data_IF_504885253487
#
_entry.id   IF_504885253487
#
_cell.length_a   1.000
_cell.length_b   1.000
_cell.length_c   1.000
_cell.angle_alpha   90.00
_cell.angle_beta   90.00
_cell.angle_gamma   90.00
#
_symmetry.space_group_name_H-M   'P 1'
#
loop_
_entity.id
_entity.type
_entity.pdbx_description
1 polymer ?
#
# COMPACT_ATOMS: atom_id res chain seq x y z
N UNK A 1 23.51 0.29 -5.09
CA UNK A 1 23.82 1.62 -5.83
C UNK A 1 23.02 2.41 -4.37
N UNK A 2 23.84 3.69 -3.89
CA UNK A 2 23.98 4.37 -3.15
C UNK A 2 23.06 5.57 -3.09
N UNK A 3 21.45 5.08 -2.49
CA UNK A 3 20.38 5.71 -2.37
C UNK A 3 20.60 7.14 -1.16
N UNK A 4 20.52 8.26 -1.28
CA UNK A 4 19.94 9.09 -0.30
C UNK A 4 18.86 9.34 0.66
N UNK A 5 17.92 9.17 -0.58
CA UNK A 5 16.24 9.52 -0.06
C UNK A 5 15.71 8.48 -0.75
N UNK A 6 14.94 7.19 0.27
CA UNK A 6 13.64 6.48 0.02
C UNK A 6 12.45 7.31 -0.55
N UNK A 7 12.01 6.42 -1.42
CA UNK A 7 10.63 7.19 -1.63
C UNK A 7 9.43 6.34 -1.65
N UNK A 8 8.20 7.32 -1.23
CA UNK A 8 6.79 6.09 -1.31
C UNK A 8 5.62 6.54 -1.91
N UNK A 9 4.81 6.10 -2.63
CA UNK A 9 3.57 6.61 -3.00
C UNK A 9 2.76 6.31 -2.82
N UNK A 10 1.46 6.78 -2.18
CA UNK A 10 0.14 6.46 -2.34
C UNK A 10 -0.65 7.00 -3.22
N UNK A 11 -1.43 6.13 -4.22
CA UNK A 11 -2.10 6.15 -5.31
C UNK A 11 -1.30 5.73 -6.13
N UNK A 12 -1.61 6.44 -7.97
CA UNK A 12 -1.23 5.84 -8.86
C UNK A 12 -0.82 6.73 -9.74
N UNK A 13 0.43 6.67 -10.50
CA UNK A 13 1.45 6.97 -11.42
C UNK A 13 0.28 7.55 -13.00
N UNK A 14 1.04 8.54 -12.92
CA UNK A 14 0.43 9.02 -14.31
C UNK A 14 1.39 8.23 -15.63
N UNK A 15 0.72 8.39 -16.40
CA UNK A 15 1.52 7.81 -17.77
C UNK A 15 2.74 8.73 -18.23
N UNK A 16 2.89 10.21 -18.42
CA UNK A 16 4.06 10.72 -18.50
C UNK A 16 4.90 11.11 -17.85
N UNK A 17 4.67 11.10 -16.01
CA UNK A 17 5.34 11.79 -15.17
C UNK A 17 5.65 10.19 -13.88
N UNK A 18 6.68 9.48 -14.16
CA UNK A 18 7.06 8.40 -12.77
C UNK A 18 7.83 9.46 -12.00
N UNK A 19 7.38 9.43 -11.00
CA UNK A 19 8.12 10.19 -9.73
C UNK A 19 9.21 9.39 -9.59
N UNK A 20 8.80 7.95 -9.16
CA UNK A 20 10.30 7.21 -8.91
C UNK A 20 11.33 7.10 -10.10
N UNK A 21 10.92 6.92 -11.03
CA UNK A 21 11.55 7.22 -12.25
C UNK A 21 12.80 8.57 -11.73
N UNK A 22 11.94 9.55 -12.21
CA UNK A 22 12.46 10.75 -11.92
C UNK A 22 13.33 11.12 -11.15
N UNK A 23 13.00 10.54 -9.72
CA UNK A 23 13.87 10.67 -8.32
C UNK A 23 14.80 9.66 -8.18
N UNK A 24 15.31 8.71 -9.14
CA UNK A 24 16.07 7.69 -8.81
C UNK A 24 17.55 7.78 -9.23
N UNK A 25 17.39 9.22 -10.05
CA UNK A 25 19.41 9.74 -10.23
C UNK A 25 19.74 10.26 -9.21
N UNK A 26 20.62 9.98 -8.58
CA UNK A 26 21.63 10.53 -7.46
C UNK A 26 21.71 11.95 -7.31
N UNK A 27 22.58 12.67 -8.39
CA UNK A 27 22.40 13.75 -8.62
C UNK A 27 20.73 14.64 -7.99
N UNK A 28 20.41 14.38 -8.42
CA UNK A 28 18.63 14.72 -8.35
C UNK A 28 17.94 14.90 -6.78
N UNK A 29 18.35 13.39 -6.28
CA UNK A 29 18.33 13.26 -4.49
C UNK A 29 19.21 14.56 -3.79
N UNK A 30 20.78 14.30 -4.40
CA UNK A 30 20.96 15.58 -3.74
C UNK A 30 20.85 16.90 -4.40
N UNK A 31 20.25 17.35 -5.06
CA UNK A 31 19.93 18.28 -5.44
C UNK A 31 18.46 18.72 -4.20
N UNK A 32 17.50 17.65 -4.28
CA UNK A 32 16.44 17.44 -3.51
C UNK A 32 16.59 17.86 -1.91
N UNK A 33 17.61 17.33 -1.57
CA UNK A 33 18.18 17.00 -0.19
C UNK A 33 18.05 18.87 0.31
N UNK A 34 19.21 19.55 -1.17
CA UNK A 34 19.89 20.62 -0.83
C UNK A 34 18.92 21.85 -0.87
N UNK A 35 18.02 22.00 -1.34
CA UNK A 35 16.47 22.96 -1.75
C UNK A 35 15.69 22.66 -1.26
N UNK A 36 15.34 21.17 -0.04
CA UNK A 36 14.67 20.78 1.13
C UNK A 36 15.23 21.52 2.08
N UNK A 37 16.40 21.76 2.33
CA UNK A 37 17.11 22.83 3.95
C UNK A 37 16.61 24.00 3.94
N UNK A 38 16.90 24.90 2.49
CA UNK A 38 16.42 25.84 2.09
C UNK A 38 16.41 26.27 0.71
N UNK A 39 15.41 27.16 0.63
CA UNK A 39 15.25 27.54 -1.26
C UNK A 39 16.33 27.90 -1.50
N UNK A 40 16.72 27.26 -2.91
CA UNK A 40 18.20 28.08 -3.61
C UNK A 40 17.75 28.69 -4.85
N UNK A 41 18.40 29.21 -5.50
CA UNK A 41 18.65 29.47 -6.98
C UNK A 41 19.39 28.24 -7.59
N UNK A 42 19.75 28.07 -8.95
CA UNK A 42 20.38 27.53 -10.01
C UNK A 42 21.80 27.65 -9.88
N UNK A 43 22.23 29.07 -9.76
CA UNK A 43 23.65 28.48 -9.51
C UNK A 43 24.29 28.93 -8.07
N UNK A 44 23.38 28.84 -7.19
CA UNK A 44 23.95 28.25 -5.94
C UNK A 44 23.65 26.45 -5.81
N UNK A 45 22.66 25.88 -6.60
CA UNK A 45 22.96 24.55 -6.55
C UNK A 45 24.15 23.92 -7.39
N UNK A 46 24.34 24.71 -8.34
CA UNK A 46 25.43 24.32 -9.40
C UNK A 46 26.49 24.59 -8.31
N UNK A 47 26.94 25.33 -7.72
CA UNK A 47 28.31 25.69 -7.04
C UNK A 47 28.04 24.79 -5.76
N UNK A 48 27.43 24.46 -5.17
CA UNK A 48 26.79 23.60 -3.99
C UNK A 48 27.49 22.16 -4.46
N UNK A 49 27.06 21.72 -5.60
CA UNK A 49 26.85 20.19 -6.30
C UNK A 49 28.29 19.86 -6.95
N UNK A 50 29.25 20.95 -7.76
CA UNK A 50 30.19 21.00 -8.77
C UNK A 50 29.57 20.87 -9.70
N UNK A 51 28.20 20.96 -10.74
CA UNK A 51 28.46 20.76 -11.51
C UNK A 51 27.46 22.00 -12.69
N UNK A 52 27.58 22.02 -13.58
CA UNK A 52 27.37 23.23 -14.52
C UNK A 52 25.73 23.54 -13.99
N UNK A 53 25.82 25.28 -14.43
CA UNK A 53 23.93 25.71 -14.13
C UNK A 53 23.38 25.41 -15.08
N UNK A 54 23.87 24.59 -16.62
CA UNK A 54 23.00 23.99 -17.25
C UNK A 54 22.04 22.67 -16.69
N UNK A 55 23.33 22.37 -16.43
CA UNK A 55 22.57 20.56 -16.11
C UNK A 55 21.82 20.86 -14.72
N UNK A 56 21.56 21.35 -13.52
CA UNK A 56 21.19 21.70 -12.94
C UNK A 56 19.89 21.95 -13.26
N UNK A 57 19.57 23.46 -14.24
CA UNK A 57 18.54 23.86 -14.79
C UNK A 57 17.51 22.78 -15.67
N UNK A 58 18.68 21.78 -16.19
CA UNK A 58 18.20 20.66 -16.70
C UNK A 58 17.37 19.34 -15.93
N UNK A 59 18.13 19.17 -14.99
CA UNK A 59 17.29 18.86 -13.50
C UNK A 59 16.25 19.47 -12.75
N UNK A 60 16.29 20.76 -13.07
CA UNK A 60 15.00 21.71 -12.41
C UNK A 60 13.87 21.41 -12.91
N UNK A 61 13.95 21.46 -14.33
CA UNK A 61 13.08 21.56 -15.41
C UNK A 61 12.11 19.92 -15.39
N UNK A 62 13.17 19.25 -15.42
CA UNK A 62 12.26 17.97 -15.68
C UNK A 62 11.63 17.19 -13.76
N UNK A 63 12.11 18.24 -12.96
CA UNK A 63 11.38 18.29 -12.02
C UNK A 63 10.10 19.19 -11.53
N UNK A 64 10.60 20.13 -12.18
CA UNK A 64 8.91 20.95 -11.98
C UNK A 64 7.66 20.38 -13.03
N UNK A 65 8.60 19.80 -14.49
CA UNK A 65 7.44 19.59 -14.94
C UNK A 65 6.24 18.49 -14.76
N UNK A 66 7.05 17.84 -13.68
CA UNK A 66 6.36 16.71 -12.89
C UNK A 66 5.65 16.84 -11.52
N UNK A 67 5.78 18.53 -11.45
CA UNK A 67 5.10 18.86 -10.08
C UNK A 67 6.14 18.86 -8.76
N UNK A 68 7.16 17.88 -9.00
CA UNK A 68 8.12 17.37 -7.44
C UNK A 68 8.99 18.87 -6.88
N UNK A 69 9.11 19.85 -7.79
CA UNK A 69 9.78 20.86 -7.68
C UNK A 69 8.99 22.35 -8.36
N UNK A 70 8.68 23.21 -7.20
CA UNK A 70 8.18 24.94 -7.50
C UNK A 70 9.20 25.65 -7.59
N UNK A 71 9.55 26.59 -8.53
CA UNK A 71 10.01 27.99 -8.25
C UNK A 71 9.16 28.95 -7.61
N UNK A 72 9.81 29.59 -7.08
CA UNK A 72 9.05 31.38 -6.42
C UNK A 72 10.49 32.31 -6.74
N UNK A 73 10.27 33.63 -7.14
CA UNK A 73 11.36 34.55 -6.93
C UNK A 73 12.56 33.68 -7.43
N UNK A 74 12.59 33.05 -8.50
CA UNK A 74 13.99 32.92 -8.78
C UNK A 74 14.72 31.45 -8.03
N UNK A 75 13.91 31.22 -6.86
CA UNK A 75 14.15 30.25 -5.78
C UNK A 75 13.67 28.80 -6.10
N UNK A 76 13.72 28.00 -5.65
CA UNK A 76 13.49 26.43 -6.18
C UNK A 76 13.43 25.47 -4.83
N UNK A 77 12.27 25.22 -4.59
CA UNK A 77 12.27 24.47 -3.42
C UNK A 77 10.88 23.30 -3.26
N UNK A 78 10.94 22.12 -2.69
CA UNK A 78 10.20 20.72 -3.06
C UNK A 78 9.08 21.27 -3.36
N UNK A 79 8.02 20.43 -3.95
CA UNK A 79 6.68 20.54 -4.26
C UNK A 79 5.66 19.69 -3.31
N UNK A 80 6.12 18.42 -2.50
CA UNK A 80 6.07 17.32 -1.64
C UNK A 80 6.91 17.17 -0.35
N UNK A 81 6.70 16.10 0.43
CA UNK A 81 7.12 16.37 1.70
C UNK A 81 8.55 15.68 1.44
N UNK A 82 9.65 16.08 1.56
CA UNK A 82 10.63 15.33 2.26
C UNK A 82 11.31 15.34 3.76
N UNK A 83 11.12 14.66 4.26
CA UNK A 83 11.75 14.21 5.74
C UNK A 83 13.07 14.24 5.63
N UNK A 84 14.13 14.92 6.16
CA UNK A 84 15.23 14.98 6.56
C UNK A 84 15.33 13.78 7.47
N UNK A 85 16.82 13.22 7.91
CA UNK A 85 16.78 12.62 9.38
C UNK A 85 16.62 13.41 10.72
N UNK A 86 16.82 14.86 10.68
CA UNK A 86 16.45 15.72 11.97
C UNK A 86 15.37 15.60 12.15
N UNK A 87 14.11 15.66 10.93
CA UNK A 87 12.41 15.51 10.50
C UNK A 87 12.52 14.15 11.61
N UNK A 88 12.88 13.22 10.89
CA UNK A 88 12.70 11.84 11.64
C UNK A 88 12.36 11.77 13.20
N UNK A 89 14.00 12.19 13.50
CA UNK A 89 14.24 12.04 14.91
C UNK A 89 13.55 13.13 15.96
N UNK A 90 12.61 14.63 15.07
CA UNK A 90 11.59 15.08 15.71
C UNK A 90 10.37 14.48 16.18
N UNK A 91 9.71 13.74 14.79
CA UNK A 91 8.40 13.20 14.70
C UNK A 91 8.35 11.94 15.38
N UNK A 92 9.70 11.57 15.84
CA UNK A 92 9.74 9.48 16.31
C UNK A 92 8.97 9.88 17.63
N UNK A 93 8.95 10.74 18.60
CA UNK A 93 8.08 10.70 19.70
C UNK A 93 6.67 10.51 19.86
N UNK A 94 6.30 11.53 18.80
CA UNK A 94 4.99 11.78 18.14
C UNK A 94 3.99 10.06 17.31
N UNK A 95 5.19 9.62 16.71
CA UNK A 95 4.97 8.35 15.68
C UNK A 95 4.21 7.63 17.05
N UNK A 96 5.67 7.52 17.81
CA UNK A 96 5.63 6.28 18.95
C UNK A 96 3.69 6.38 19.75
N UNK A 97 3.86 7.41 20.29
CA UNK A 97 2.23 7.82 20.75
C UNK A 97 1.20 7.85 19.76
N UNK A 98 1.14 7.79 18.81
CA UNK A 98 -0.09 7.96 17.96
C UNK A 98 -0.11 6.19 17.85
N UNK A 99 0.84 5.61 17.16
CA UNK A 99 0.85 4.29 17.29
C UNK A 99 0.50 3.29 18.45
N UNK A 100 0.91 3.97 19.79
CA UNK A 100 0.53 3.22 20.86
C UNK A 100 -1.12 3.80 20.60
N UNK A 101 -2.03 4.24 20.77
CA UNK A 101 -3.04 4.84 20.20
C UNK A 101 -3.95 4.10 19.47
N UNK A 102 -3.36 3.87 18.38
CA UNK A 102 -3.88 2.32 17.71
C UNK A 102 -3.76 0.87 18.34
N UNK A 103 -2.99 0.76 19.19
CA UNK A 103 -2.43 -0.73 19.51
C UNK A 103 -3.22 -0.57 20.66
N UNK A 104 -3.83 0.88 21.46
CA UNK A 104 -5.08 0.55 22.29
C UNK A 104 -6.62 0.39 21.58
N UNK A 105 -6.93 1.11 20.88
CA UNK A 105 -8.47 0.86 20.33
C UNK A 105 -7.90 -0.56 19.40
N UNK A 106 -6.99 -1.22 18.87
CA UNK A 106 -7.22 -2.69 18.11
C UNK A 106 -7.15 -3.35 19.13
N UNK A 107 -6.38 -3.49 20.28
CA UNK A 107 -6.41 -4.12 21.52
C UNK A 107 -8.41 -4.56 22.06
N UNK A 108 -8.54 -3.20 22.13
CA UNK A 108 -10.24 -2.94 22.88
C UNK A 108 -11.04 -3.56 21.84
N UNK A 109 -10.66 -3.30 20.73
CA UNK A 109 -11.60 -4.22 19.58
C UNK A 109 -11.66 -5.71 19.19
N UNK A 110 -10.54 -6.45 19.56
CA UNK A 110 -10.22 -7.77 19.16
C UNK A 110 -11.22 -8.40 19.52
N UNK A 111 -11.93 -8.49 20.46
CA UNK A 111 -13.34 -9.42 20.85
C UNK A 111 -14.01 -9.13 19.44
N UNK A 112 -14.67 -8.00 19.16
CA UNK A 112 -15.30 -7.83 18.29
C UNK A 112 -14.54 -8.19 16.36
N UNK A 113 -13.71 -8.13 16.34
CA UNK A 113 -12.41 -8.44 15.33
C UNK A 113 -12.91 -10.39 15.17
N UNK A 114 -12.26 -10.56 16.38
CA UNK A 114 -12.90 -12.20 16.30
C UNK A 114 -13.95 -12.59 16.46
N UNK A 115 -15.18 -12.35 16.56
CA UNK A 115 -16.65 -12.44 16.77
C UNK A 115 -16.60 -12.33 14.95
N UNK A 116 -16.53 -10.94 13.98
CA UNK A 116 -16.64 -11.02 12.68
C UNK A 116 -16.53 -12.09 11.87
N UNK A 117 -14.73 -12.42 12.37
CA UNK A 117 -14.02 -13.41 11.86
C UNK A 117 -14.83 -14.72 11.89
N UNK A 118 -15.28 -15.51 12.84
CA UNK A 118 -16.00 -16.79 13.63
C UNK A 118 -17.10 -16.55 12.61
N UNK A 119 -17.75 -15.28 12.37
CA UNK A 119 -18.83 -15.29 11.06
C UNK A 119 -18.58 -15.66 9.33
N UNK A 120 -17.37 -15.45 9.30
CA UNK A 120 -17.38 -15.20 7.78
C UNK A 120 -17.07 -16.78 7.33
N UNK A 121 -17.70 -16.54 6.06
CA UNK A 121 -18.29 -18.01 5.19
C UNK A 121 -16.90 -18.76 4.97
N UNK A 122 -15.88 -18.34 4.73
CA UNK A 122 -14.80 -19.30 4.58
C UNK A 122 -14.35 -19.72 5.95
N UNK A 123 -14.82 -19.01 7.42
CA UNK A 123 -14.29 -20.06 8.47
C UNK A 123 -15.54 -20.64 8.59
N UNK A 124 -16.85 -20.45 8.67
CA UNK A 124 -17.88 -21.05 8.34
C UNK A 124 -17.79 -22.81 7.86
N UNK A 125 -16.68 -22.70 6.77
CA UNK A 125 -16.48 -24.18 5.95
C UNK A 125 -15.46 -24.65 6.61
N UNK A 126 -14.96 -24.38 7.77
CA UNK A 126 -13.80 -24.25 8.55
C UNK A 126 -12.06 -23.96 7.72
N UNK A 127 -12.28 -23.16 7.31
CA UNK A 127 -10.89 -22.47 6.48
C UNK A 127 -10.68 -21.26 7.28
N UNK A 128 -9.23 -21.40 8.19
CA UNK A 128 -9.51 -20.67 9.50
C UNK A 128 -7.25 -19.91 8.90
N UNK A 129 -7.22 -19.26 7.79
CA UNK A 129 -5.87 -18.56 7.47
C UNK A 129 -5.50 -18.13 8.77
N UNK A 130 -4.10 -18.50 9.35
CA UNK A 130 -3.48 -18.00 10.67
C UNK A 130 -3.27 -16.70 10.70
N UNK A 131 -3.60 -15.82 9.07
CA UNK A 131 -3.10 -14.72 9.18
C UNK A 131 -4.38 -13.81 8.81
N UNK A 132 -5.22 -14.25 9.40
CA UNK A 132 -6.63 -14.21 8.71
C UNK A 132 -7.08 -12.09 9.73
N UNK A 133 -6.42 -12.54 10.80
CA UNK A 133 -6.20 -11.49 11.78
C UNK A 133 -6.13 -10.06 11.45
N UNK A 134 -4.54 -10.38 11.28
CA UNK A 134 -3.91 -9.75 9.88
C UNK A 134 -4.39 -9.00 8.99
N UNK A 135 -4.63 -9.89 8.08
CA UNK A 135 -5.75 -9.38 6.69
C UNK A 135 -6.86 -8.00 7.27
N UNK A 136 -7.48 -8.27 8.33
CA UNK A 136 -8.73 -7.28 8.28
C UNK A 136 -8.11 -6.15 8.96
N UNK A 137 -7.07 -6.45 10.50
CA UNK A 137 -6.78 -5.52 10.97
C UNK A 137 -5.29 -4.76 10.02
N UNK A 138 -4.34 -5.37 9.59
CA UNK A 138 -3.85 -4.03 9.01
C UNK A 138 -4.13 -4.07 7.32
N UNK A 139 -4.35 -5.02 6.57
CA UNK A 139 -4.39 -4.40 5.29
C UNK A 139 -5.61 -3.68 5.00
N UNK A 140 -6.83 -4.23 5.29
CA UNK A 140 -8.69 -4.00 5.51
C UNK A 140 -8.60 -2.39 6.20
N UNK A 141 -8.24 -2.48 7.63
CA UNK A 141 -8.36 -1.97 8.37
C UNK A 141 -7.32 -0.34 8.45
N UNK A 142 -6.55 -0.17 8.81
CA UNK A 142 -5.58 0.37 8.59
C UNK A 142 -4.60 0.91 7.96
N UNK A 143 -4.37 0.17 6.69
CA UNK A 143 -4.01 0.43 5.53
C UNK A 143 -5.14 1.18 4.73
N UNK A 144 -6.14 0.05 3.98
CA UNK A 144 -6.87 0.64 2.64
C UNK A 144 -8.05 1.33 3.43
N UNK A 145 -9.00 0.69 4.29
CA UNK A 145 -9.51 1.84 4.69
C UNK A 145 -9.27 3.13 5.70
N UNK A 146 -8.53 2.90 6.06
CA UNK A 146 -7.46 4.10 6.97
C UNK A 146 -7.55 5.23 6.11
N UNK A 147 -7.36 5.09 4.88
CA UNK A 147 -7.02 6.52 4.05
C UNK A 147 -8.59 6.76 3.44
N UNK A 148 -9.62 6.46 3.42
CA UNK A 148 -10.32 6.33 3.20
C UNK A 148 -11.17 7.27 4.58
N UNK A 149 -11.29 6.85 5.65
CA UNK A 149 -11.78 7.16 6.80
C UNK A 149 -10.95 8.52 7.30
N UNK A 150 -9.39 8.28 7.58
CA UNK A 150 -8.76 9.42 8.01
C UNK A 150 -8.91 10.95 7.28
N UNK A 151 -8.98 10.60 5.90
CA UNK A 151 -9.59 11.53 4.65
C UNK A 151 -10.63 12.34 5.05
N UNK A 152 -11.95 11.49 4.82
CA UNK A 152 -13.00 12.16 5.39
C UNK A 152 -12.87 12.66 6.80
N UNK A 153 -12.55 12.13 7.84
CA UNK A 153 -12.27 12.78 9.07
C UNK A 153 -11.11 14.24 8.88
N UNK A 154 -10.93 14.33 8.14
CA UNK A 154 -10.02 15.43 8.21
C UNK A 154 -8.49 15.62 8.32
N UNK A 155 -7.70 14.81 8.09
CA UNK A 155 -6.97 14.41 9.15
C UNK A 155 -5.84 13.93 8.35
N UNK A 156 -5.83 13.68 6.77
CA UNK A 156 -5.05 13.13 5.98
C UNK A 156 -5.87 13.61 4.51
N UNK A 157 -4.94 13.68 3.59
CA UNK A 157 -5.33 13.52 2.13
C UNK A 157 -4.65 12.68 1.77
N UNK A 158 -5.88 11.50 1.35
CA UNK A 158 -5.75 10.30 0.20
C UNK A 158 -5.22 10.28 -0.97
N UNK A 159 -5.39 11.46 -1.78
CA UNK A 159 -4.47 11.45 -3.22
C UNK A 159 -4.94 12.88 -3.48
N UNK A 160 -3.61 13.46 -4.75
CA UNK A 160 -3.56 14.64 -4.99
C UNK A 160 -3.24 13.87 -6.39
N UNK A 161 -3.93 15.16 -7.22
CA UNK A 161 -3.61 15.17 -8.72
C UNK A 161 -2.30 15.77 -9.22
N UNK A 162 -1.38 14.86 -10.05
CA UNK A 162 -0.72 15.03 -10.32
C UNK A 162 -0.37 15.73 -11.81
N UNK A 163 0.67 16.15 -12.10
CA UNK A 163 1.22 16.32 -14.31
C UNK A 163 0.98 15.11 -14.68
N UNK A 164 0.88 15.13 -15.64
CA UNK A 164 0.87 13.50 -16.61
C UNK A 164 -0.24 12.45 -16.13
N UNK A 165 -1.31 12.92 -15.88
CA UNK A 165 -2.59 12.26 -15.25
C UNK A 165 -2.73 11.26 -14.16
N UNK A 166 -1.52 11.66 -13.24
CA UNK A 166 -1.04 10.72 -12.04
C UNK A 166 -2.23 11.17 -10.96
N UNK A 167 -2.55 10.34 -9.66
CA UNK A 167 -3.10 10.67 -8.61
C UNK A 167 -2.72 10.27 -7.45
N UNK A 168 -1.86 10.52 -6.88
CA UNK A 168 -1.34 10.61 -5.67
C UNK A 168 -0.35 10.92 -4.65
N UNK A 169 -0.21 11.13 -3.59
CA UNK A 169 0.66 11.47 -2.58
C UNK A 169 1.72 10.97 -2.76
N UNK A 170 3.24 11.42 -2.52
CA UNK A 170 4.34 10.87 -3.22
C UNK A 170 5.17 12.03 -1.60
N UNK A 171 6.27 11.34 -1.19
CA UNK A 171 6.79 11.64 -0.13
C UNK A 171 8.66 10.87 -0.17
N UNK A 172 9.61 12.19 0.63
CA UNK A 172 11.00 11.10 0.43
C UNK A 172 11.42 11.05 2.07
N UNK A 173 11.93 9.74 2.29
CA UNK A 173 12.55 9.87 3.59
C UNK A 173 14.20 9.67 3.21
N UNK A 174 15.11 11.01 3.80
CA UNK A 174 16.26 10.70 3.97
C UNK A 174 16.59 9.34 4.49
N UNK A 175 17.49 8.57 4.12
CA UNK A 175 18.10 7.50 4.31
C UNK A 175 18.58 7.63 5.77
N UNK A 176 17.95 7.04 6.91
CA UNK A 176 18.37 6.74 8.63
C UNK A 176 17.25 6.10 9.53
N UNK A 177 16.84 6.72 9.97
CA UNK A 177 15.90 5.94 10.89
C UNK A 177 14.55 5.06 10.68
N UNK A 178 13.98 5.85 9.52
CA UNK A 178 13.36 5.21 8.73
C UNK A 178 13.79 4.24 7.60
N UNK A 179 13.37 2.65 7.47
CA UNK A 179 13.92 2.44 6.50
C UNK A 179 12.40 1.71 5.96
N UNK A 180 12.05 1.70 4.69
CA UNK A 180 10.80 1.80 3.80
C UNK A 180 11.07 0.00 3.32
N UNK A 181 12.14 -0.42 3.09
CA UNK A 181 12.38 -1.96 2.86
C UNK A 181 11.89 -3.08 3.77
N UNK A 182 12.06 -2.36 5.17
CA UNK A 182 11.82 -3.22 6.29
C UNK A 182 10.10 -3.05 7.04
N UNK A 183 9.65 -2.60 6.14
CA UNK A 183 8.52 -2.21 6.37
C UNK A 183 7.16 -2.88 6.13
N UNK A 184 6.25 -3.37 6.97
CA UNK A 184 5.06 -3.58 6.68
C UNK A 184 4.10 -3.57 6.24
N UNK A 185 3.85 -1.78 5.55
CA UNK A 185 2.88 -1.20 5.27
C UNK A 185 2.53 -1.73 3.57
N UNK A 186 3.38 -2.51 3.26
CA UNK A 186 3.47 -2.39 1.77
C UNK A 186 2.30 -3.49 0.95
N UNK A 187 1.41 -2.23 0.92
CA UNK A 187 0.11 -2.93 0.09
C UNK A 187 0.41 -3.11 -1.58
N UNK A 188 -0.21 -3.96 -1.89
CA UNK A 188 -0.53 -3.73 -3.70
C UNK A 188 -1.57 -4.63 -3.66
N UNK A 189 -2.86 -4.06 -4.59
CA UNK A 189 -4.31 -4.51 -4.50
C UNK A 189 -4.85 -4.27 -6.43
N UNK A 190 -5.66 -4.75 -6.72
CA UNK A 190 -6.27 -4.83 -8.53
C UNK A 190 -7.38 -5.62 -8.45
N UNK A 191 -8.32 -4.36 -9.24
CA UNK A 191 -9.65 -4.53 -9.42
C UNK A 191 -9.32 -5.43 -10.76
N UNK A 192 -10.08 -6.74 -11.19
CA UNK A 192 -10.36 -7.46 -12.03
C UNK A 192 -12.01 -7.78 -12.28
N UNK A 193 -12.84 -7.05 -12.95
CA UNK A 193 -14.49 -7.22 -13.03
C UNK A 193 -14.46 -6.77 -11.60
N UNK A 194 -15.36 -8.12 -10.92
CA UNK A 194 -15.79 -8.36 -9.56
C UNK A 194 -14.74 -8.71 -8.14
N UNK A 195 -13.54 -8.96 -9.26
CA UNK A 195 -12.75 -10.11 -8.27
C UNK A 195 -11.56 -8.55 -7.60
N UNK A 196 -11.54 -8.47 -6.46
CA UNK A 196 -10.02 -7.20 -6.13
C UNK A 196 -9.19 -8.19 -5.16
N UNK A 197 -8.02 -8.27 -5.98
CA UNK A 197 -7.31 -9.39 -5.36
C UNK A 197 -6.09 -8.59 -5.01
N UNK A 198 -5.43 -8.89 -3.76
CA UNK A 198 -4.54 -8.02 -2.51
C UNK A 198 -3.68 -8.87 -2.22
N UNK A 199 -2.41 -8.34 -2.16
CA UNK A 199 -1.51 -8.51 -1.00
C UNK A 199 -0.69 -7.98 -0.11
N UNK A 200 -0.72 -7.55 1.08
CA UNK A 200 -0.30 -6.81 1.92
C UNK A 200 0.66 -7.78 3.16
N UNK A 201 1.99 -6.65 3.77
CA UNK A 201 3.15 -7.21 4.45
C UNK A 201 4.45 -6.87 3.85
N UNK A 202 5.32 -6.90 3.70
CA UNK A 202 6.91 -7.13 4.03
C UNK A 202 7.19 -7.60 2.47
N UNK A 203 8.14 -7.08 2.18
CA UNK A 203 7.92 -6.91 0.30
C UNK A 203 9.15 -8.35 0.54
N UNK A 204 9.01 -9.08 -0.78
CA UNK A 204 10.67 -10.08 -0.63
C UNK A 204 11.75 -9.10 -1.27
N UNK A 205 12.90 -9.76 -1.33
CA UNK A 205 14.23 -9.11 -1.92
C UNK A 205 14.00 -8.68 -3.93
N UNK A 206 12.74 -9.88 -3.96
CA UNK A 206 13.35 -10.01 -5.84
C UNK A 206 11.51 -9.57 -6.52
N UNK A 207 10.99 -8.70 -5.96
CA UNK A 207 9.27 -8.43 -6.04
C UNK A 207 8.89 -9.60 -5.74
N UNK A 208 6.85 -8.87 -5.78
CA UNK A 208 6.04 -10.38 -5.29
C UNK A 208 5.54 -11.28 -5.82
N UNK A 209 5.45 -12.36 -5.75
CA UNK A 209 4.93 -13.59 -6.27
C UNK A 209 3.48 -13.84 -5.76
N UNK A 210 2.75 -12.52 -5.93
CA UNK A 210 1.55 -12.74 -5.67
C UNK A 210 0.28 -11.97 -6.47
N UNK A 211 -0.89 -12.03 -7.18
CA UNK A 211 -1.63 -10.95 -7.46
C UNK A 211 -1.91 -10.02 -6.92
N UNK A 212 -1.55 -8.84 -7.27
CA UNK A 212 -2.21 -8.59 -8.97
C UNK A 212 -0.53 -8.06 -9.51
N UNK A 213 0.54 -8.36 -8.70
CA UNK A 213 1.78 -7.87 -9.03
C UNK A 213 2.44 -8.64 -10.38
N UNK A 214 1.97 -10.02 -10.36
CA UNK A 214 2.03 -11.24 -11.64
C UNK A 214 0.86 -10.78 -12.69
N UNK A 215 -0.03 -10.34 -12.88
CA UNK A 215 -0.64 -9.80 -13.51
C UNK A 215 -0.47 -8.40 -14.08
N UNK A 216 0.13 -7.70 -13.89
CA UNK A 216 1.05 -6.01 -14.02
C UNK A 216 2.44 -6.84 -14.80
N UNK A 217 2.97 -7.50 -14.08
CA UNK A 217 4.00 -8.24 -15.30
C UNK A 217 3.84 -8.75 -16.10
N UNK A 218 1.82 -9.56 -16.46
CA UNK A 218 2.19 -9.60 -18.35
C UNK A 218 1.78 -8.76 -18.75
N UNK A 219 1.00 -7.56 -18.02
CA UNK A 219 0.89 -6.18 -18.78
C UNK A 219 2.54 -5.82 -19.20
N UNK A 220 3.36 -5.84 -18.61
CA UNK A 220 4.79 -5.42 -18.17
C UNK A 220 5.31 -5.90 -19.91
N UNK A 221 5.01 -7.13 -20.00
CA UNK A 221 5.78 -8.24 -20.69
C UNK A 221 5.16 -7.99 -22.37
N UNK A 222 3.64 -7.25 -22.94
CA UNK A 222 3.54 -6.80 -23.66
C UNK A 222 1.46 -7.53 -23.71
N UNK A 223 1.51 -8.30 -22.96
CA UNK A 223 0.14 -8.26 -23.14
C UNK A 223 -0.95 -7.36 -22.64
N UNK A 224 -1.89 -7.63 -23.92
CA UNK A 224 -2.69 -6.38 -23.41
C UNK A 224 -3.49 -6.55 -22.51
N UNK A 225 -3.86 -5.26 -21.99
CA UNK A 225 -4.96 -5.34 -20.79
C UNK A 225 -5.87 -5.61 -20.57
N UNK A 226 -6.68 -6.43 -21.62
CA UNK A 226 -8.09 -7.19 -22.37
C UNK A 226 -7.85 -8.33 -21.44
N UNK A 227 -6.94 -9.11 -22.38
CA UNK A 227 -6.50 -10.04 -21.57
C UNK A 227 -6.18 -10.77 -20.67
N UNK A 228 -5.40 -9.39 -19.95
CA UNK A 228 -4.81 -9.53 -18.60
C UNK A 228 -6.32 -9.88 -17.68
N UNK A 229 -6.84 -8.74 -17.85
CA UNK A 229 -8.26 -8.89 -17.24
C UNK A 229 -9.34 -9.72 -17.50
N UNK A 230 -9.42 -10.22 -18.41
CA UNK A 230 -10.19 -11.34 -19.06
C UNK A 230 -9.59 -12.78 -18.40
N UNK A 231 -8.00 -12.71 -18.25
CA UNK A 231 -7.44 -14.03 -17.44
C UNK A 231 -7.63 -14.05 -15.63
N UNK A 232 -7.21 -12.61 -15.58
CA UNK A 232 -7.59 -12.45 -13.92
C UNK A 232 -9.24 -12.62 -13.56
N UNK A 233 -10.15 -12.61 -14.27
CA UNK A 233 -11.65 -12.85 -14.10
C UNK A 233 -11.92 -14.30 -14.12
N UNK A 234 -10.99 -14.82 -14.82
CA UNK A 234 -11.19 -16.63 -14.88
C UNK A 234 -10.51 -17.21 -13.82
N UNK A 235 -8.92 -17.02 -13.56
CA UNK A 235 -8.95 -16.89 -11.90
C UNK A 235 -9.71 -16.74 -10.81
N UNK A 236 -10.29 -15.52 -10.86
CA UNK A 236 -11.37 -15.05 -9.79
C UNK A 236 -12.63 -15.74 -9.66
N UNK A 237 -13.12 -16.21 -10.96
CA UNK A 237 -14.29 -17.18 -10.86
C UNK A 237 -13.24 -18.46 -10.65
N UNK A 238 -12.27 -19.34 -10.52
CA UNK A 238 -11.86 -20.49 -10.03
C UNK A 238 -12.07 -20.47 -8.21
N UNK A 239 -11.65 -19.25 -7.94
CA UNK A 239 -11.14 -18.97 -6.68
C UNK A 239 -12.90 -18.83 -5.67
N UNK A 240 -13.61 -17.81 -6.54
CA UNK A 240 -14.76 -18.07 -6.01
C UNK A 240 -15.78 -19.22 -5.89
N UNK A 241 -15.49 -20.11 -7.13
CA UNK A 241 -16.33 -21.08 -6.65
C UNK A 241 -15.66 -22.16 -5.86
N UNK A 242 -14.27 -21.73 -5.26
CA UNK A 242 -13.66 -22.85 -4.42
C UNK A 242 -14.22 -22.28 -3.16
N UNK A 243 -14.81 -20.89 -2.93
CA UNK A 243 -15.31 -20.33 -1.45
C UNK A 243 -16.26 -21.25 -1.42
N UNK A 244 -17.56 -21.70 -2.02
CA UNK A 244 -18.81 -22.18 -1.29
C UNK A 244 -18.43 -24.00 -1.32
N UNK A 245 -17.38 -24.68 -1.83
CA UNK A 245 -16.68 -25.80 -1.70
C UNK A 245 -15.25 -26.67 -1.82
N UNK A 246 -14.89 -27.46 -1.87
CA UNK A 246 -14.13 -27.91 -1.65
C UNK A 246 -14.50 -28.67 -3.23
N UNK A 247 -13.73 -28.65 -4.33
CA UNK A 247 -14.59 -29.07 -5.80
C UNK A 247 -13.64 -30.02 -6.32
N UNK A 248 -13.70 -30.93 -7.84
CA UNK A 248 -12.75 -31.85 -8.23
C UNK A 248 -12.43 -31.13 -9.55
N UNK A 249 -11.59 -30.94 -9.98
CA UNK A 249 -10.92 -30.72 -11.75
C UNK A 249 -12.49 -30.48 -12.39
N UNK A 250 -13.34 -31.94 -12.50
CA UNK A 250 -14.34 -32.18 -13.65
C UNK A 250 -15.28 -31.02 -13.06
N UNK A 251 -15.56 -30.86 -11.62
CA UNK A 251 -16.14 -29.99 -11.19
C UNK A 251 -16.84 -28.76 -11.32
N UNK A 252 -15.12 -27.99 -11.17
CA UNK A 252 -14.59 -26.79 -11.66
C UNK A 252 -14.82 -26.55 -13.19
N UNK A 253 -14.35 -27.68 -13.94
CA UNK A 253 -14.51 -27.20 -15.54
C UNK A 253 -16.35 -27.19 -15.79
N UNK A 254 -17.02 -28.24 -15.61
CA UNK A 254 -18.08 -28.34 -16.13
C UNK A 254 -19.15 -27.14 -15.59
N UNK A 255 -18.53 -26.45 -14.29
CA UNK A 255 -19.32 -25.46 -13.27
C UNK A 255 -18.48 -23.95 -14.01
N UNK A 256 -17.82 -23.84 -14.34
CA UNK A 256 -17.24 -22.35 -14.89
C UNK A 256 -17.20 -22.65 -16.87
N UNK A 257 -17.21 -23.85 -17.34
CA UNK A 257 -17.12 -24.31 -19.00
C UNK A 257 -15.78 -23.65 -18.91
N UNK A 258 -14.49 -23.34 -18.38
CA UNK A 258 -12.96 -23.61 -18.39
C UNK A 258 -12.68 -24.75 -19.42
N UNK A 259 -12.20 -24.33 -20.61
CA UNK A 259 -11.11 -25.46 -20.79
C UNK A 259 -10.18 -26.44 -20.48
N UNK A 260 -10.12 -27.53 -20.63
CA UNK A 260 -9.10 -28.13 -19.67
C UNK A 260 -7.74 -27.74 -19.42
N UNK A 261 -7.07 -27.63 -20.78
CA UNK A 261 -5.97 -27.27 -20.46
C UNK A 261 -5.62 -25.96 -19.64
N UNK A 262 -6.55 -24.72 -20.28
CA UNK A 262 -6.44 -23.61 -19.27
C UNK A 262 -6.69 -24.14 -17.86
N UNK A 263 -7.75 -24.73 -17.50
CA UNK A 263 -8.24 -24.83 -15.98
C UNK A 263 -6.95 -25.32 -15.12
N UNK A 264 -6.33 -26.74 -15.89
CA UNK A 264 -5.09 -27.45 -15.38
C UNK A 264 -3.62 -26.09 -15.58
N UNK A 265 -3.48 -25.24 -16.43
CA UNK A 265 -2.59 -24.30 -15.97
C UNK A 265 -3.06 -23.45 -14.88
N UNK A 266 -4.26 -23.07 -14.72
CA UNK A 266 -4.71 -22.18 -13.82
C UNK A 266 -4.81 -22.56 -12.37
N UNK A 267 -4.81 -23.98 -12.20
CA UNK A 267 -4.73 -24.37 -10.60
C UNK A 267 -3.51 -24.83 -10.44
N UNK A 268 -2.47 -25.21 -11.73
CA UNK A 268 -1.59 -24.98 -11.68
C UNK A 268 -0.05 -24.05 -10.83
N UNK A 269 -1.10 -22.57 -11.84
CA UNK A 269 -0.28 -21.82 -11.35
C UNK A 269 -0.70 -20.95 -9.40
N UNK A 270 -1.95 -21.27 -9.54
CA UNK A 270 -2.73 -21.16 -8.16
C UNK A 270 -2.15 -22.17 -7.41
N UNK A 271 -1.48 -23.43 -7.30
CA UNK A 271 -0.86 -24.05 -6.25
C UNK A 271 0.53 -23.81 -6.15
N UNK A 272 1.23 -23.11 -7.24
CA UNK A 272 2.36 -22.81 -6.60
C UNK A 272 2.52 -21.64 -6.05
N UNK A 273 1.53 -20.56 -6.42
CA UNK A 273 1.10 -19.19 -4.95
C UNK A 273 0.82 -19.95 -4.22
N UNK A 274 0.53 -20.64 -3.85
CA UNK A 274 -0.27 -21.28 -2.92
C UNK A 274 -1.79 -20.82 -2.29
N UNK A 275 -2.62 -20.19 -3.70
CA UNK A 275 -4.22 -19.59 -3.61
C UNK A 275 -5.25 -20.45 -3.15
N UNK A 276 -4.13 -22.36 -3.57
CA UNK A 276 -5.25 -23.31 -3.54
C UNK A 276 -4.03 -24.48 -2.60
N UNK A 277 -4.70 -25.58 -2.25
CA UNK A 277 -4.34 -26.67 -1.83
C UNK A 277 -5.03 -27.81 -2.50
N UNK A 278 -4.45 -28.92 -2.62
CA UNK A 278 -5.45 -30.67 -2.99
C UNK A 278 -5.22 -31.21 -1.55
N UNK A 279 -6.54 -31.59 -1.91
CA UNK A 279 -7.35 -32.54 -0.29
C UNK A 279 -7.33 -34.17 -1.26
N UNK A 280 -6.94 -34.49 -0.41
CA UNK A 280 -6.96 -36.67 -0.82
C UNK A 280 -6.41 -36.46 -2.61
N UNK A 281 -5.62 -36.01 -2.76
CA UNK A 281 -5.60 -35.92 -4.27
C UNK A 281 -6.00 -35.45 -5.44
N UNK A 282 -7.32 -35.11 -5.26
CA UNK A 282 -8.33 -34.92 -5.96
C UNK A 282 -9.08 -33.42 -5.99
N UNK A 283 -9.58 -33.02 -4.77
CA UNK A 283 -10.65 -32.19 -4.52
C UNK A 283 -9.53 -30.54 -4.01
N UNK A 284 -9.50 -29.74 -4.75
CA UNK A 284 -8.98 -28.35 -4.81
C UNK A 284 -9.82 -27.32 -3.51
N UNK A 285 -8.92 -27.02 -2.98
CA UNK A 285 -9.18 -26.16 -1.63
C UNK A 285 -8.48 -24.80 -1.81
N UNK A 286 -9.26 -23.66 -1.42
CA UNK A 286 -8.70 -22.40 -1.10
C UNK A 286 -7.64 -22.59 0.20
N UNK A 287 -6.69 -22.01 -0.32
CA UNK A 287 -5.48 -21.69 1.02
C UNK A 287 -5.16 -20.11 1.29
N UNK A 288 -6.30 -19.37 0.76
CA UNK A 288 -6.00 -18.01 1.00
C UNK A 288 -7.60 -17.26 1.66
N UNK A 289 -7.50 -16.09 2.79
CA UNK A 289 -9.09 -15.52 2.33
C UNK A 289 -9.92 -15.23 1.37
N UNK A 290 -10.52 -15.49 1.35
CA UNK A 290 -12.10 -15.15 -0.30
C UNK A 290 -12.85 -14.33 0.71
N UNK A 291 -13.01 -12.90 0.76
CA UNK A 291 -14.36 -13.08 1.45
C UNK A 291 -15.61 -12.37 -0.35
N UNK A 292 -16.73 -13.30 0.39
CA UNK A 292 -18.31 -12.80 0.19
C UNK A 292 -18.32 -11.10 0.28
N UNK A 293 -19.08 -10.64 -0.49
CA UNK A 293 -19.70 -9.70 -0.49
C UNK A 293 -20.62 -8.82 0.57
N UNK A 294 -20.48 -10.20 1.52
CA UNK A 294 -21.74 -10.15 2.84
C UNK A 294 -20.41 -10.16 4.21
N UNK A 295 -19.32 -10.44 3.77
CA UNK A 295 -18.31 -10.73 4.47
C UNK A 295 -17.28 -9.71 4.43
N UNK A 296 -17.44 -9.23 3.31
CA UNK A 296 -16.66 -7.80 2.97
C UNK A 296 -17.39 -6.83 3.40
N UNK A 297 -18.77 -6.57 3.58
CA UNK A 297 -19.54 -5.86 4.21
C UNK A 297 -19.73 -5.21 5.69
N UNK A 298 -19.51 -6.96 6.25
CA UNK A 298 -18.64 -6.45 7.82
C UNK A 298 -17.81 -6.58 8.46
N UNK A 299 -17.08 -6.55 7.28
CA UNK A 299 -15.36 -5.71 7.99
C UNK A 299 -15.65 -4.98 7.72
N UNK A 300 -15.93 -4.50 6.84
CA UNK A 300 -15.71 -3.08 5.93
C UNK A 300 -16.69 -1.84 7.39
N UNK A 301 -17.29 -2.34 7.97
CA UNK A 301 -18.52 -1.70 8.88
C UNK A 301 -17.32 -1.79 10.24
N UNK A 302 -16.86 -2.88 10.40
CA UNK A 302 -16.43 -3.04 11.68
C UNK A 302 -15.00 -2.19 11.42
N UNK A 303 -14.57 -2.11 10.67
CA UNK A 303 -12.74 -1.47 10.09
C UNK A 303 -13.67 0.30 10.54
N UNK A 304 -14.37 0.91 9.99
CA UNK A 304 -14.98 2.18 9.99
C UNK A 304 -14.83 2.24 11.37
N UNK A 305 -15.56 1.41 12.33
CA UNK A 305 -16.00 1.64 13.88
C UNK A 305 -14.63 1.50 14.44
N UNK A 306 -14.11 1.24 14.00
CA UNK A 306 -12.29 0.96 14.80
C UNK A 306 -11.59 2.33 14.55
N UNK A 307 -11.58 3.07 12.71
CA UNK A 307 -10.89 3.76 12.44
C UNK A 307 -11.42 5.30 12.82
N UNK A 308 -12.93 5.46 13.32
CA UNK A 308 -13.45 6.79 13.79
C UNK A 308 -13.16 6.85 15.20
N UNK A 309 -12.45 5.57 16.19
CA UNK A 309 -11.83 5.32 17.31
C UNK A 309 -10.67 6.08 17.24
N UNK A 310 -9.87 5.94 16.60
CA UNK A 310 -8.30 6.27 16.33
C UNK A 310 -8.36 7.45 15.72
N UNK A 311 -9.45 7.73 14.87
CA UNK A 311 -9.59 9.57 14.37
C UNK A 311 -10.07 10.10 15.31
N UNK A 312 -10.84 9.96 16.28
CA UNK A 312 -10.99 10.52 17.18
C UNK A 312 -9.80 11.01 18.49
N UNK A 313 -8.94 9.59 18.80
CA UNK A 313 -7.44 9.94 19.63
C UNK A 313 -6.40 10.77 19.08
N UNK A 314 -6.41 10.73 17.49
CA UNK A 314 -5.60 11.82 16.77
C UNK A 314 -6.41 13.28 16.69
N UNK A 315 -7.75 13.32 16.59
CA UNK A 315 -8.18 14.49 16.47
C UNK A 315 -8.24 15.57 17.77
N UNK A 316 -8.14 14.42 19.03
CA UNK A 316 -7.68 15.11 20.20
C UNK A 316 -6.47 15.54 20.36
N UNK A 317 -5.27 15.20 20.04
CA UNK A 317 -4.02 15.71 19.85
C UNK A 317 -3.72 16.03 18.59
N UNK A 318 -4.44 16.91 18.09
CA UNK A 318 -3.93 17.47 16.92
C UNK A 318 -3.28 18.78 17.04
N UNK A 319 -3.50 19.80 18.32
CA UNK A 319 -2.74 20.78 18.29
C UNK A 319 -0.76 20.45 18.63
N UNK A 320 -0.88 19.24 19.12
CA UNK A 320 0.45 18.17 19.32
C UNK A 320 1.20 17.86 17.58
N UNK A 321 0.37 17.44 17.13
CA UNK A 321 0.70 16.79 15.93
C UNK A 321 1.26 18.47 15.01
N UNK A 322 0.42 19.20 14.95
CA UNK A 322 0.44 20.62 14.41
C UNK A 322 1.75 21.02 15.14
N UNK A 323 2.23 21.08 16.46
CA UNK A 323 3.39 21.71 17.02
C UNK A 323 4.74 21.29 16.26
N UNK A 324 4.57 19.22 16.54
CA UNK A 324 5.68 18.85 16.31
C UNK A 324 5.40 18.81 14.59
N UNK A 325 4.61 18.95 13.94
CA UNK A 325 5.04 19.41 12.24
C UNK A 325 5.37 20.83 11.93
N UNK A 326 5.34 21.53 13.00
CA UNK A 326 5.61 23.16 12.16
C UNK A 326 7.13 23.07 12.47
N UNK A 327 7.57 22.15 13.43
CA UNK A 327 9.27 22.32 12.85
C UNK A 327 10.01 21.55 12.39
N UNK A 328 9.18 20.98 10.94
CA UNK A 328 10.01 19.76 9.81
C UNK A 328 10.22 20.65 8.65
N UNK A 329 11.52 19.86 7.90
CA UNK A 329 11.43 20.48 6.81
C UNK A 329 10.27 20.52 5.44
N UNK A 330 9.51 19.55 5.18
CA UNK A 330 8.08 19.35 4.63
C UNK A 330 7.39 21.69 5.32
N UNK A 331 7.11 21.73 6.35
CA UNK A 331 6.14 22.88 6.73
C UNK A 331 7.00 23.86 6.52
N UNK A 332 8.52 23.66 6.65
CA UNK A 332 8.69 25.38 6.21
C UNK A 332 8.95 25.39 4.76
N UNK A 333 9.00 24.08 3.78
CA UNK A 333 8.59 24.35 2.30
C UNK A 333 7.16 24.35 2.34
N UNK A 334 6.28 24.98 2.96
CA UNK A 334 4.92 24.96 3.09
C UNK A 334 3.73 23.50 2.27
N UNK A 335 4.65 22.67 2.48
CA UNK A 335 3.76 21.65 2.57
C UNK A 335 2.94 21.53 3.28
N UNK A 336 1.80 20.76 2.91
CA UNK A 336 0.32 21.09 3.76
C UNK A 336 0.48 19.35 4.63
N UNK A 337 0.54 19.95 6.37
CA UNK A 337 0.07 19.11 7.03
C UNK A 337 -0.46 17.73 6.44
N UNK A 338 -1.53 17.84 6.04
CA UNK A 338 -2.58 16.86 5.70
C UNK A 338 -2.56 16.26 4.46
N UNK A 339 -1.11 16.42 3.56
CA UNK A 339 -0.35 15.81 2.43
C UNK A 339 0.67 15.48 2.92
N UNK A 340 1.55 15.95 3.78
CA UNK A 340 2.45 15.39 4.43
C UNK A 340 2.09 13.77 5.32
N UNK A 341 0.97 14.11 5.97
CA UNK A 341 0.56 13.22 7.29
C UNK A 341 -0.11 12.06 6.68
N UNK A 342 -0.51 11.75 5.28
CA UNK A 342 -0.47 10.74 4.81
C UNK A 342 0.55 9.85 4.55
N UNK A 343 1.91 9.89 4.65
CA UNK A 343 2.87 8.87 4.61
C UNK A 343 3.25 8.86 6.29
N UNK A 344 3.68 9.59 6.97
CA UNK A 344 3.86 9.90 8.19
C UNK A 344 2.49 8.99 9.06
N UNK A 345 1.17 9.01 8.64
CA UNK A 345 0.39 7.63 8.98
C UNK A 345 0.88 5.92 8.46
N UNK A 346 1.25 6.24 7.53
CA UNK A 346 1.91 4.92 6.78
C UNK A 346 3.14 4.36 8.09
N UNK A 347 3.69 5.26 8.67
CA UNK A 347 4.94 4.97 9.70
C UNK A 347 4.23 4.58 10.98
N UNK A 348 3.52 5.05 11.15
CA UNK A 348 2.79 4.95 12.35
C UNK A 348 1.84 3.96 12.26
N UNK A 349 1.06 3.51 11.84
CA UNK A 349 0.25 1.89 11.59
C UNK A 349 1.33 0.78 11.82
N UNK A 350 2.26 0.92 10.97
CA UNK A 350 3.36 0.25 10.77
C UNK A 350 4.00 -0.31 11.75
N UNK A 351 5.01 1.33 12.79
CA UNK A 351 4.62 0.89 14.42
C UNK A 351 3.70 -0.14 14.98
N UNK A 352 2.49 0.80 14.78
CA UNK A 352 1.59 -0.12 15.62
C UNK A 352 1.44 -1.59 15.19
N UNK A 353 1.30 -2.05 13.92
CA UNK A 353 1.26 -3.84 13.40
C UNK A 353 2.45 -4.29 14.03
N UNK A 354 3.68 -3.90 13.89
CA UNK A 354 4.90 -4.44 14.87
C UNK A 354 4.98 -4.78 16.50
N UNK A 355 3.90 -4.04 16.73
CA UNK A 355 3.45 -3.79 18.26
C UNK A 355 2.27 -4.76 18.19
N UNK A 356 1.51 -4.78 17.48
CA UNK A 356 0.50 -5.69 17.50
C UNK A 356 0.90 -7.57 17.39
N UNK A 357 1.47 -7.43 16.68
CA UNK A 357 2.64 -8.77 16.00
C UNK A 357 3.82 -9.22 17.40
N UNK A 358 4.63 -8.36 18.17
CA UNK A 358 5.18 -8.56 18.75
C UNK A 358 4.31 -8.76 20.39
N UNK A 359 3.45 -8.40 20.57
CA UNK A 359 2.60 -8.53 21.92
C UNK A 359 1.55 -9.85 21.54
N UNK A 360 1.71 -10.66 20.52
CA UNK A 360 0.92 -11.43 20.03
C UNK A 360 -0.27 -11.08 19.86
N UNK A 361 -0.96 -10.05 19.89
CA UNK A 361 -2.34 -9.48 19.87
C UNK A 361 -2.82 -10.45 18.54
N UNK A 362 -2.49 -10.13 17.35
CA UNK A 362 -2.62 -10.44 15.90
C UNK A 362 -0.51 -11.54 15.18
N UNK A 363 -1.42 -12.44 14.38
CA UNK A 363 0.26 -13.18 13.58
C UNK A 363 0.37 -12.83 13.02
N UNK A 364 1.66 -12.60 12.60
CA UNK A 364 2.78 -12.03 11.47
C UNK A 364 1.66 -13.24 10.24
N UNK A 365 2.24 -12.20 9.29
CA UNK A 365 1.91 -12.86 7.65
C UNK A 365 2.90 -14.29 8.07
N UNK A 366 2.61 -15.03 6.65
CA UNK A 366 2.73 -16.27 6.09
C UNK A 366 4.41 -16.00 5.33
N UNK A 367 5.41 -16.67 5.89
CA UNK A 367 6.45 -16.63 4.48
C UNK A 367 6.38 -17.26 3.12
N UNK A 368 6.69 -16.44 2.59
CA UNK A 368 5.93 -17.16 0.62
C UNK A 368 7.28 -17.61 -0.16
N UNK A 369 6.88 -18.12 -0.81
CA UNK A 369 7.56 -18.96 -1.65
C UNK A 369 9.16 -17.61 -2.66
N UNK A 370 8.81 -16.25 -2.27
CA UNK A 370 9.78 -15.72 -3.07
C UNK A 370 10.74 -15.30 -1.82
N UNK A 371 10.23 -15.29 -0.52
CA UNK A 371 11.14 -14.77 0.81
C UNK A 371 10.42 -13.81 1.21
N UNK A 372 9.29 -13.34 0.74
CA UNK A 372 8.46 -12.31 1.23
C UNK A 372 7.55 -12.47 2.53
N UNK A 373 7.28 -11.82 3.23
CA UNK A 373 6.21 -11.97 4.76
C UNK A 373 5.08 -11.00 4.71
N UNK A 374 3.99 -12.05 3.60
CA UNK A 374 2.74 -10.83 3.04
C UNK A 374 1.75 -12.25 3.08
N UNK A 375 0.46 -11.56 3.43
CA UNK A 375 -0.45 -12.07 3.39
C UNK A 375 -1.24 -11.74 1.61
N UNK A 376 -1.90 -12.63 1.26
CA UNK A 376 -2.56 -12.74 0.19
C UNK A 376 -4.34 -13.31 0.38
N UNK A 377 -5.14 -12.51 -0.21
CA UNK A 377 -6.64 -12.69 -0.36
C UNK A 377 -7.09 -11.96 -1.40
N UNK A 378 -8.46 -12.23 -1.14
CA UNK A 378 -9.63 -12.01 -2.74
C UNK A 378 -11.21 -11.21 -1.52
N UNK A 379 -11.28 -10.06 -2.13
CA UNK A 379 -12.61 -9.67 -1.97
C UNK A 379 -13.37 -9.86 -3.03
N UNK A 380 -14.79 -10.30 -3.19
CA UNK A 380 -15.47 -10.17 -4.39
C UNK A 380 -16.47 -8.97 -3.89
N UNK A 381 -16.76 -8.30 -4.88
CA UNK A 381 -17.87 -7.11 -5.32
C UNK A 381 -18.71 -7.17 -5.83
N UNK A 382 -19.84 -6.64 -5.46
CA UNK A 382 -21.21 -6.62 -5.65
C UNK A 382 -21.46 -6.37 -6.94
N UNK A 383 -20.66 -5.37 -7.11
CA UNK A 383 -20.32 -5.07 -8.70
C UNK A 383 -19.31 -5.09 -9.68
N UNK A 384 -19.19 -5.45 -10.83
CA UNK A 384 -18.15 -4.78 -11.21
C UNK A 384 -17.31 -3.88 -11.59
N UNK A 385 -16.25 -3.62 -10.89
CA UNK A 385 -15.52 -2.17 -10.71
C UNK A 385 -14.33 -1.73 -11.89
N UNK A 386 -14.21 -0.88 -12.60
CA UNK A 386 -13.08 -1.25 -14.01
C UNK A 386 -11.58 -1.30 -13.19
N UNK A 387 -10.82 -1.71 -13.25
CA UNK A 387 -9.45 -1.82 -13.19
C UNK A 387 -8.96 -0.62 -12.62
N UNK A 388 -9.07 0.50 -13.14
CA UNK A 388 -9.01 2.03 -12.81
C UNK A 388 -10.22 2.74 -11.62
N UNK A 389 -10.86 2.27 -10.81
CA UNK A 389 -11.15 2.76 -9.51
C UNK A 389 -10.91 2.59 -8.37
N UNK A 390 -9.94 4.07 -8.02
CA UNK A 390 -9.32 4.01 -6.99
C UNK A 390 -9.69 5.24 -5.99
#
# INVERSE_FOLDING_TARGET
MVKLIEFAMCGSEGKECNPYVLTAHLERQKLLLLINSKPLSAGDIARELGISTEEVIKHLYELARCGLVKEVNGLYRPAFAIFTLGDQRTLQPLMDDLANDIVEVIKDNMRRVRDVINDLSIVKRGIKPDDLEYVIVGAITLDYSGLDVLSEEGLLLKSKKMPGGGNYVFTGFEVGLIDLNEAWMWGHNGVFGKYWFSSHGKLPPRGRLAFPDLAWLWYGLGVSLDKVTAKMSEIGAILEALTYGDLTFKDLQSKLGINELSLATDLSLLLTLWYVTVLNRKLWRLNIPVFTPEDYGRVKTLSISILKEIASRFKSKLSIINDYYSKTSPARNEIPLKEAFNQVYHIIFEKALDKLIKDEVIKEPPLRPDGGRYSVFMIILKEAKSPFTY
#
